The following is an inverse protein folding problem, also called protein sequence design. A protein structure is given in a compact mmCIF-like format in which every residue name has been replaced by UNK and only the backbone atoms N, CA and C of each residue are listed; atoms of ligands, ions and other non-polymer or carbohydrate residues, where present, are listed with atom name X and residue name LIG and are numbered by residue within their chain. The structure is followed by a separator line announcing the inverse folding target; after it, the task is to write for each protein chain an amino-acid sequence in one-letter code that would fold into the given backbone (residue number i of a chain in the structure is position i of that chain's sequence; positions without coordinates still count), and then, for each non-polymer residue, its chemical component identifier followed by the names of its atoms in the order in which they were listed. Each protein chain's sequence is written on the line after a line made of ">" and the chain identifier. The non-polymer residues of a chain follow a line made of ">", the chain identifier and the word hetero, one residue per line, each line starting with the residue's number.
data_IF_259175974335
#
_entry.id   IF_259175974335
#
_cell.length_a   1.000
_cell.length_b   1.000
_cell.length_c   1.000
_cell.angle_alpha   90.00
_cell.angle_beta   90.00
_cell.angle_gamma   90.00
#
_symmetry.space_group_name_H-M   'P 1'
#
loop_
_entity.id
_entity.type
_entity.pdbx_description
1 polymer ?
#
# COMPACT_ATOMS: atom_id res chain seq x y z
N UNK A 1 -21.09 18.21 -24.02
CA UNK A 1 -19.63 17.74 -23.18
C UNK A 1 -18.25 18.66 -23.84
N UNK A 2 -17.75 19.09 -22.85
CA UNK A 2 -16.54 19.81 -23.42
C UNK A 2 -15.16 19.22 -23.54
N UNK A 3 -15.16 18.44 -21.67
CA UNK A 3 -13.97 17.48 -22.07
C UNK A 3 -13.50 16.68 -23.01
N UNK A 4 -12.58 15.68 -23.53
CA UNK A 4 -12.22 15.11 -24.25
C UNK A 4 -11.80 13.83 -23.90
N UNK A 5 -13.06 12.90 -23.82
CA UNK A 5 -13.34 11.75 -23.33
C UNK A 5 -12.34 10.38 -23.87
N UNK A 6 -11.64 9.03 -22.86
CA UNK A 6 -10.76 8.25 -23.18
C UNK A 6 -11.33 7.19 -22.69
N UNK A 7 -11.83 5.76 -23.52
CA UNK A 7 -11.23 4.43 -22.54
C UNK A 7 -10.27 4.04 -22.21
N UNK A 8 -10.85 3.44 -20.93
CA UNK A 8 -9.16 2.47 -20.23
C UNK A 8 -9.04 1.26 -20.71
N UNK A 9 -7.94 1.07 -20.85
CA UNK A 9 -7.32 -0.51 -21.78
C UNK A 9 -6.55 -1.09 -20.41
N UNK A 10 -6.32 -2.27 -21.02
CA UNK A 10 -4.98 -3.32 -20.00
C UNK A 10 -5.43 -3.22 -18.46
N UNK A 11 -6.61 -3.43 -17.95
CA UNK A 11 -7.34 -3.77 -16.96
C UNK A 11 -7.48 -5.07 -16.28
N UNK A 12 -7.07 -5.99 -17.44
CA UNK A 12 -7.41 -7.38 -16.67
C UNK A 12 -5.89 -8.33 -17.45
N UNK A 13 -5.53 -7.58 -18.52
CA UNK A 13 -4.89 -8.79 -19.15
C UNK A 13 -3.40 -8.66 -18.29
N UNK A 14 -2.02 -8.82 -19.16
CA UNK A 14 -0.71 -9.44 -18.32
C UNK A 14 -0.68 -8.63 -17.12
N UNK A 15 -1.39 -7.49 -16.56
CA UNK A 15 -0.46 -6.87 -15.32
C UNK A 15 -1.08 -6.92 -14.08
N UNK A 16 -0.15 -7.41 -12.98
CA UNK A 16 -0.10 -8.06 -11.98
C UNK A 16 1.00 -7.41 -10.75
N UNK A 17 0.79 -8.45 -9.55
CA UNK A 17 1.89 -7.62 -8.71
C UNK A 17 3.27 -7.11 -9.35
N UNK A 18 3.75 -7.80 -10.11
CA UNK A 18 5.00 -7.56 -10.83
C UNK A 18 5.28 -5.91 -11.82
N UNK A 19 3.80 -5.70 -12.16
CA UNK A 19 3.85 -4.62 -13.22
C UNK A 19 4.18 -3.56 -11.83
N UNK A 20 4.12 -3.57 -10.82
CA UNK A 20 4.29 -2.14 -9.76
C UNK A 20 5.40 -2.22 -9.71
N UNK A 21 5.74 -0.40 -10.08
CA UNK A 21 7.04 -0.09 -10.30
C UNK A 21 7.66 0.40 -8.87
N UNK A 22 8.55 -0.21 -8.49
CA UNK A 22 9.34 -0.19 -6.82
C UNK A 22 8.43 -1.14 -5.78
N UNK A 23 6.96 -1.93 -6.14
CA UNK A 23 6.56 -2.28 -5.29
C UNK A 23 5.66 -4.11 -5.50
N UNK A 24 6.65 -4.42 -5.87
CA UNK A 24 6.15 -6.07 -6.68
C UNK A 24 6.38 -7.25 -5.30
N UNK A 25 6.50 -6.77 -4.20
CA UNK A 25 7.06 -7.79 -3.35
C UNK A 25 6.01 -8.77 -3.19
N UNK A 26 5.84 -10.07 -3.08
CA UNK A 26 5.06 -11.24 -2.81
C UNK A 26 5.50 -11.66 -1.39
N UNK A 27 5.56 -11.59 -0.35
CA UNK A 27 6.50 -12.20 0.77
C UNK A 27 4.93 -13.44 1.33
N UNK A 28 5.61 -14.36 1.95
CA UNK A 28 4.43 -15.27 2.31
C UNK A 28 4.32 -14.44 3.49
N UNK A 29 2.59 -14.13 3.58
CA UNK A 29 2.33 -13.78 5.03
C UNK A 29 0.87 -14.28 5.43
N UNK A 30 1.39 -14.31 6.69
CA UNK A 30 0.64 -14.79 8.12
C UNK A 30 -0.09 -14.11 8.96
N UNK A 31 -1.12 -14.84 9.58
CA UNK A 31 -1.69 -13.73 10.78
C UNK A 31 -2.13 -14.98 11.46
N UNK A 32 -1.71 -14.85 13.00
CA UNK A 32 -2.37 -15.47 13.92
C UNK A 32 -3.44 -15.11 14.41
N UNK A 33 -4.77 -15.88 14.39
CA UNK A 33 -6.05 -15.85 14.50
C UNK A 33 -6.68 -15.15 15.88
N UNK A 34 -5.66 -15.47 17.09
CA UNK A 34 -5.86 -14.89 18.43
C UNK A 34 -5.46 -13.72 18.69
N UNK A 35 -4.10 -13.62 18.21
CA UNK A 35 -3.44 -12.67 18.77
C UNK A 35 -2.92 -11.22 17.72
N UNK A 36 -3.54 -11.56 16.44
CA UNK A 36 -3.79 -10.93 15.53
C UNK A 36 -2.11 -10.30 14.75
N UNK A 37 -0.91 -11.02 15.25
CA UNK A 37 0.45 -10.70 15.23
C UNK A 37 0.72 -11.18 13.01
N UNK A 38 0.54 -10.20 12.43
CA UNK A 38 0.97 -10.34 11.28
C UNK A 38 2.38 -10.41 11.07
N UNK A 39 2.88 -11.74 10.12
CA UNK A 39 4.16 -11.77 9.74
C UNK A 39 4.13 -11.77 8.33
N UNK A 40 5.52 -11.90 7.48
CA UNK A 40 6.19 -11.46 6.22
C UNK A 40 7.41 -12.69 6.61
N UNK A 41 7.36 -13.48 5.42
CA UNK A 41 8.12 -14.21 5.34
C UNK A 41 9.11 -15.13 7.07
N UNK A 42 8.03 -15.28 8.02
CA UNK A 42 8.18 -15.17 9.51
C UNK A 42 9.06 -14.47 10.21
N UNK A 43 9.04 -13.44 9.51
CA UNK A 43 9.51 -11.68 10.75
C UNK A 43 7.97 -11.44 10.98
N UNK A 44 8.08 -10.74 12.17
CA UNK A 44 7.07 -10.20 13.08
C UNK A 44 7.25 -8.63 12.07
N UNK A 45 5.55 -8.71 12.09
CA UNK A 45 5.47 -6.96 10.92
C UNK A 45 5.34 -6.37 12.35
N UNK A 46 6.08 -5.06 12.61
CA UNK A 46 5.24 -4.00 14.05
C UNK A 46 6.09 -3.11 14.10
N UNK A 47 5.27 -1.81 14.58
CA UNK A 47 5.90 -1.01 14.64
C UNK A 47 5.13 0.44 15.13
N UNK A 48 5.49 1.42 16.29
CA UNK A 48 5.22 1.78 17.08
C UNK A 48 5.04 3.21 16.85
N UNK A 49 3.89 3.99 17.54
CA UNK A 49 2.87 4.71 16.33
C UNK A 49 3.98 6.33 16.76
N UNK A 50 3.69 6.61 15.44
CA UNK A 50 4.45 8.05 15.45
C UNK A 50 3.64 9.09 16.59
N UNK A 51 4.49 9.68 17.30
CA UNK A 51 3.83 11.00 18.19
C UNK A 51 3.24 11.94 17.19
N UNK A 52 4.51 12.24 15.94
CA UNK A 52 4.36 13.54 14.98
C UNK A 52 4.58 12.66 13.84
N UNK A 53 4.11 13.58 12.65
CA UNK A 53 4.21 13.22 11.03
C UNK A 53 4.56 14.37 10.65
N UNK A 54 5.62 14.53 9.63
CA UNK A 54 6.00 15.72 8.77
C UNK A 54 4.97 15.98 7.49
N UNK A 55 5.01 17.21 7.23
CA UNK A 55 3.78 17.79 6.40
C UNK A 55 2.86 17.59 6.85
N UNK A 56 2.87 17.68 8.27
CA UNK A 56 1.07 18.50 8.68
C UNK A 56 1.54 19.67 9.42
N UNK A 57 1.60 19.87 10.96
CA UNK A 57 0.93 21.50 11.19
C UNK A 57 2.14 22.38 10.39
N UNK A 58 3.30 22.38 10.33
CA UNK A 58 3.86 23.35 9.46
C UNK A 58 3.33 23.87 8.03
N UNK A 59 2.44 22.87 7.66
CA UNK A 59 1.99 23.93 6.07
C UNK A 59 0.73 23.87 6.07
N UNK A 60 -0.44 23.31 7.31
CA UNK A 60 -1.91 23.68 7.66
C UNK A 60 -2.12 24.47 8.32
N UNK A 61 -2.94 25.64 8.08
CA UNK A 61 -2.99 26.85 9.28
C UNK A 61 -3.97 26.34 10.25
N UNK A 62 -4.91 25.49 9.86
CA UNK A 62 -5.72 24.65 10.70
C UNK A 62 -6.14 23.22 10.05
#
# INVERSE_FOLDING_TARGET
>A
MAKKTLAVKNTRGNIGKRSMILNDATPHMEVDPETYEVRADGELLTCEPAKVLPMAQRYFMY
#
